data_IF_443743963477
#
_entry.id   IF_443743963477
#
_cell.length_a   1.000
_cell.length_b   1.000
_cell.length_c   1.000
_cell.angle_alpha   90.00
_cell.angle_beta   90.00
_cell.angle_gamma   90.00
#
_symmetry.space_group_name_H-M   'P 1'
#
loop_
_entity.id
_entity.type
_entity.pdbx_description
1 polymer ?
#
# COMPACT_ATOMS: atom_id res chain seq x y z
N UNK A 1 5.89 -3.59 -21.25
CA UNK A 1 4.17 -3.88 -22.43
C UNK A 1 3.56 -2.60 -22.27
N UNK A 2 3.54 -1.77 -21.47
CA UNK A 2 2.68 -0.58 -22.34
C UNK A 2 1.64 -0.85 -21.97
N UNK A 3 0.76 -1.15 -20.99
CA UNK A 3 -0.28 -1.28 -21.12
C UNK A 3 -0.89 -0.17 -20.23
N UNK A 4 -1.99 0.72 -20.81
CA UNK A 4 -2.36 1.82 -20.02
C UNK A 4 -3.21 1.27 -18.86
N UNK A 5 -4.69 0.29 -18.86
CA UNK A 5 -4.92 -0.29 -17.52
C UNK A 5 -4.34 -1.47 -17.66
N UNK A 6 -3.84 -1.79 -16.02
CA UNK A 6 -3.30 -3.11 -15.69
C UNK A 6 -4.06 -3.59 -14.86
N UNK A 7 -5.13 -3.11 -14.51
CA UNK A 7 -6.69 -3.91 -13.49
C UNK A 7 -7.48 -4.62 -14.14
N UNK A 8 -7.20 -4.33 -15.64
CA UNK A 8 -8.14 -5.12 -16.75
C UNK A 8 -7.81 -5.80 -17.86
N UNK A 9 -6.65 -6.32 -17.89
CA UNK A 9 -6.12 -7.02 -18.77
C UNK A 9 -6.98 -8.32 -19.34
N UNK A 10 -6.68 -8.40 -20.64
CA UNK A 10 -6.98 -9.67 -21.42
C UNK A 10 -6.32 -10.73 -20.84
N UNK A 11 -7.04 -11.83 -21.16
CA UNK A 11 -6.36 -13.64 -21.54
C UNK A 11 -5.01 -13.40 -21.91
N UNK A 12 -4.75 -13.08 -23.42
CA UNK A 12 -3.53 -12.73 -24.09
C UNK A 12 -2.70 -11.84 -23.25
N UNK A 13 -2.97 -10.79 -22.42
CA UNK A 13 -2.32 -10.14 -22.07
C UNK A 13 -1.47 -10.72 -20.65
N UNK A 14 -2.41 -10.77 -19.89
CA UNK A 14 -1.95 -12.01 -18.71
C UNK A 14 -1.42 -13.14 -19.20
N UNK A 15 -0.94 -13.56 -20.49
CA UNK A 15 -0.21 -14.53 -20.45
C UNK A 15 1.09 -13.95 -20.93
N UNK A 16 1.07 -12.96 -21.36
CA UNK A 16 2.51 -11.99 -22.01
C UNK A 16 2.99 -11.32 -20.50
N UNK A 17 2.07 -10.83 -19.47
CA UNK A 17 2.38 -10.77 -17.85
C UNK A 17 3.33 -11.84 -17.55
N UNK A 18 2.59 -13.18 -17.32
CA UNK A 18 2.96 -14.37 -16.55
C UNK A 18 4.52 -14.61 -17.72
N UNK A 19 4.46 -14.22 -18.54
CA UNK A 19 5.84 -15.35 -19.21
C UNK A 19 6.72 -14.38 -19.05
N UNK A 20 6.97 -12.85 -18.19
CA UNK A 20 7.62 -12.05 -18.42
C UNK A 20 7.92 -12.29 -16.51
N UNK A 21 7.25 -12.75 -16.17
CA UNK A 21 7.25 -12.97 -14.37
C UNK A 21 8.02 -14.39 -14.31
N UNK A 22 7.67 -15.01 -15.00
CA UNK A 22 8.53 -16.46 -14.84
C UNK A 22 9.91 -16.30 -15.44
N UNK A 23 10.36 -15.02 -16.39
CA UNK A 23 11.51 -14.81 -16.96
C UNK A 23 12.48 -14.28 -15.61
N UNK A 24 11.52 -12.97 -14.55
CA UNK A 24 11.45 -12.39 -13.64
C UNK A 24 12.48 -13.25 -12.11
N UNK A 25 11.74 -14.38 -12.03
CA UNK A 25 11.42 -15.30 -11.10
C UNK A 25 13.48 -15.68 -10.83
N UNK A 26 13.94 -15.99 -12.22
CA UNK A 26 15.28 -16.21 -11.96
C UNK A 26 15.89 -15.41 -11.45
N UNK A 27 15.95 -14.11 -11.18
CA UNK A 27 16.71 -12.93 -10.30
C UNK A 27 15.88 -12.52 -8.92
N UNK A 28 14.24 -13.38 -8.82
CA UNK A 28 14.14 -12.43 -7.57
C UNK A 28 14.11 -13.25 -6.47
N UNK A 29 15.23 -12.92 -5.72
CA UNK A 29 15.66 -13.15 -4.46
C UNK A 29 14.34 -13.94 -3.29
N UNK A 30 13.27 -13.46 -3.17
CA UNK A 30 12.30 -13.40 -2.57
C UNK A 30 10.72 -12.91 -2.55
N UNK A 31 9.53 -13.30 -2.39
CA UNK A 31 8.67 -13.06 -1.95
C UNK A 31 7.90 -12.92 -0.86
N UNK A 32 8.16 -11.40 -0.28
CA UNK A 32 7.98 -11.08 1.23
C UNK A 32 6.50 -10.95 1.24
N UNK A 33 5.87 -11.18 2.59
CA UNK A 33 4.83 -10.79 3.20
C UNK A 33 4.09 -9.47 3.49
N UNK A 34 4.82 -8.54 3.83
CA UNK A 34 4.90 -7.25 3.85
C UNK A 34 5.60 -6.54 4.31
N UNK A 35 5.17 -5.15 4.64
CA UNK A 35 6.48 -3.91 4.93
C UNK A 35 7.49 -4.39 6.06
N UNK A 36 7.14 -5.11 6.75
CA UNK A 36 8.10 -5.33 7.98
C UNK A 36 9.21 -6.92 7.37
N UNK A 37 8.79 -7.26 6.31
CA UNK A 37 9.54 -8.20 6.03
C UNK A 37 10.73 -7.43 5.02
N UNK A 38 10.01 -6.78 3.81
CA UNK A 38 11.12 -6.14 2.98
C UNK A 38 12.17 -5.33 3.74
N UNK A 39 11.92 -4.49 4.82
CA UNK A 39 12.78 -4.05 5.72
C UNK A 39 13.62 -4.36 5.99
N UNK A 40 13.56 -5.98 7.00
CA UNK A 40 14.28 -6.92 7.15
C UNK A 40 15.37 -7.48 6.57
N UNK A 41 14.76 -7.57 5.35
CA UNK A 41 15.67 -8.59 3.71
C UNK A 41 16.93 -7.73 3.09
N UNK A 42 16.07 -5.70 3.02
CA UNK A 42 17.13 -5.18 2.89
C UNK A 42 17.99 -4.58 4.21
N UNK A 43 18.13 -4.94 5.70
CA UNK A 43 18.83 -4.49 6.47
C UNK A 43 19.71 -5.67 6.21
N UNK A 44 19.54 -7.05 6.18
CA UNK A 44 20.47 -8.48 5.80
C UNK A 44 20.99 -7.96 4.45
N UNK A 45 20.95 -7.19 3.73
CA UNK A 45 21.62 -7.19 2.50
C UNK A 45 20.95 -8.29 1.75
N UNK A 46 20.28 -8.91 1.78
CA UNK A 46 19.70 -10.11 0.62
C UNK A 46 19.00 -9.32 -0.54
N UNK A 47 18.66 -7.79 -0.82
CA UNK A 47 17.93 -7.61 -1.33
C UNK A 47 18.94 -6.26 -2.02
N UNK A 48 19.06 -5.86 -3.00
CA UNK A 48 19.82 -4.51 -3.29
C UNK A 48 18.42 -3.77 -4.26
N UNK A 49 16.98 -3.98 -4.57
CA UNK A 49 16.04 -3.62 -5.18
C UNK A 49 14.57 -4.58 -4.68
N UNK A 50 13.85 -3.79 -4.19
CA UNK A 50 12.31 -4.19 -4.33
C UNK A 50 11.34 -3.59 -4.72
N UNK A 51 10.28 -3.96 -4.55
CA UNK A 51 9.09 -3.52 -5.31
C UNK A 51 8.37 -2.77 -3.63
N UNK A 52 7.92 -1.70 -3.09
CA UNK A 52 7.50 -0.99 -1.53
C UNK A 52 6.32 -0.48 -2.12
N UNK A 53 5.44 -0.42 -0.88
CA UNK A 53 4.02 0.19 -0.79
C UNK A 53 4.09 1.59 -0.17
N UNK A 54 5.15 1.99 0.01
CA UNK A 54 5.66 2.96 1.14
C UNK A 54 7.28 3.70 0.47
N UNK A 55 7.79 4.95 1.24
CA UNK A 55 9.14 5.07 1.45
C UNK A 55 9.53 4.35 2.69
N UNK A 56 10.16 3.27 2.92
CA UNK A 56 11.63 2.89 3.86
C UNK A 56 12.29 3.31 3.63
N UNK A 57 12.80 4.54 2.86
CA UNK A 57 14.20 5.15 2.66
C UNK A 57 14.62 5.95 3.50
N UNK A 58 13.77 6.60 4.56
CA UNK A 58 14.44 7.06 5.89
C UNK A 58 14.45 6.54 7.13
N UNK A 59 13.79 5.41 6.83
CA UNK A 59 13.72 3.89 8.16
C UNK A 59 15.47 3.33 7.74
N UNK A 60 15.37 3.07 6.66
CA UNK A 60 16.71 2.39 5.85
C UNK A 60 17.85 3.20 6.28
N UNK A 61 17.61 4.39 6.00
CA UNK A 61 18.74 5.67 6.38
C UNK A 61 19.31 5.43 7.71
N UNK A 62 18.10 5.72 8.21
CA UNK A 62 18.57 5.87 10.01
C UNK A 62 19.28 4.54 10.84
N UNK A 63 19.27 3.20 9.40
CA UNK A 63 19.60 2.27 10.04
C UNK A 63 21.04 1.58 9.21
N UNK A 64 21.72 3.01 8.67
CA UNK A 64 23.16 2.85 8.04
C UNK A 64 23.08 2.19 6.07
N UNK A 65 21.84 2.29 5.84
CA UNK A 65 21.37 1.84 4.67
C UNK A 65 21.39 3.00 3.97
N UNK A 66 22.11 3.05 2.39
CA UNK A 66 21.79 4.09 1.07
C UNK A 66 20.62 3.27 0.76
N UNK A 67 18.97 3.89 1.00
CA UNK A 67 18.15 3.43 0.13
C UNK A 67 17.26 4.94 -0.04
N UNK A 68 16.52 4.56 -1.87
CA UNK A 68 16.11 6.17 -2.50
C UNK A 68 14.66 5.13 -2.88
N UNK A 69 13.63 5.60 -2.68
CA UNK A 69 12.15 5.20 -3.42
C UNK A 69 12.14 6.04 -4.59
N UNK A 70 11.99 5.26 -5.83
CA UNK A 70 12.01 5.85 -7.18
C UNK A 70 10.84 5.71 -8.23
N UNK A 71 10.43 6.20 -8.74
CA UNK A 71 8.81 5.82 -9.48
C UNK A 71 9.83 5.65 -10.94
N UNK A 72 9.31 4.53 -11.30
CA UNK A 72 10.34 3.89 -12.80
C UNK A 72 9.63 4.92 -13.94
N UNK A 73 10.38 4.87 -15.20
CA UNK A 73 10.19 5.42 -16.63
C UNK A 73 8.57 5.10 -16.88
N UNK A 74 8.43 3.41 -16.86
CA UNK A 74 7.09 3.09 -16.87
C UNK A 74 6.50 3.44 -15.93
N UNK A 75 6.06 3.91 -14.90
CA UNK A 75 5.21 4.88 -13.98
C UNK A 75 5.18 3.60 -13.09
N UNK A 76 4.48 4.46 -11.84
CA UNK A 76 4.26 2.85 -10.58
C UNK A 76 2.41 3.19 -10.27
N UNK A 77 2.36 1.81 -9.71
CA UNK A 77 1.32 1.86 -9.02
C UNK A 77 0.70 2.56 -7.81
N UNK A 78 -0.31 3.26 -7.60
CA UNK A 78 -1.15 3.68 -6.25
C UNK A 78 -1.99 3.43 -5.54
N UNK A 79 -2.34 4.17 -4.41
CA UNK A 79 -3.40 3.89 -3.97
C UNK A 79 -3.55 4.32 -2.42
N UNK A 80 -5.16 4.95 -2.22
CA UNK A 80 -5.59 5.33 -1.57
C UNK A 80 -6.36 4.68 -0.43
N UNK A 81 -5.99 4.39 1.06
CA UNK A 81 -7.18 3.84 1.54
C UNK A 81 -8.16 4.79 2.26
N UNK A 82 -9.28 4.52 2.36
CA UNK A 82 -10.25 4.97 2.86
C UNK A 82 -11.13 4.38 4.15
N UNK A 83 -11.29 5.12 5.15
CA UNK A 83 -12.16 4.70 6.29
C UNK A 83 -13.46 4.29 5.98
N UNK A 84 -14.02 2.96 5.90
CA UNK A 84 -15.34 2.47 6.09
C UNK A 84 -16.16 2.00 7.46
N UNK A 85 -17.59 2.64 6.96
CA UNK A 85 -17.89 2.03 8.48
C UNK A 85 -18.72 0.55 7.94
N UNK A 86 -18.70 -0.74 8.32
CA UNK A 86 -19.42 -1.36 7.63
C UNK A 86 -21.03 -1.33 7.63
N UNK A 87 -21.43 -1.72 6.50
CA UNK A 87 -23.36 -1.69 6.92
C UNK A 87 -23.87 -2.46 7.80
N UNK A 88 -23.41 -4.14 7.42
CA UNK A 88 -23.47 -5.15 8.38
C UNK A 88 -22.76 -5.27 10.04
N UNK A 89 -23.31 -4.77 11.21
CA UNK A 89 -22.72 -4.86 12.28
C UNK A 89 -21.89 -6.14 12.45
N UNK A 90 -22.21 -7.00 12.50
CA UNK A 90 -21.42 -8.54 12.48
C UNK A 90 -21.31 -9.10 13.52
N UNK A 91 -22.77 -9.84 14.20
CA UNK A 91 -22.16 -10.03 15.60
C UNK A 91 -21.18 -10.20 16.40
N UNK A 92 -21.20 -8.94 17.12
CA UNK A 92 -20.09 -8.45 17.85
C UNK A 92 -21.62 -9.22 19.45
N UNK A 93 -21.18 -10.24 20.78
CA UNK A 93 -21.79 -10.30 21.66
C UNK A 93 -22.61 -9.22 21.97
N UNK A 94 -22.40 -8.06 21.56
CA UNK A 94 -23.29 -6.63 21.59
C UNK A 94 -24.68 -6.60 21.65
N UNK A 95 -24.88 -7.56 20.61
CA UNK A 95 -26.31 -7.27 20.48
C UNK A 95 -27.50 -7.09 21.03
N UNK A 96 -27.15 -7.00 22.13
CA UNK A 96 -28.16 -6.17 23.64
C UNK A 96 -28.20 -4.76 23.60
N UNK A 97 -27.70 -3.68 22.90
CA UNK A 97 -27.57 -2.39 22.93
C UNK A 97 -28.07 -1.68 21.46
N UNK A 98 -29.22 -2.45 21.20
CA UNK A 98 -29.68 -1.76 19.97
C UNK A 98 -30.09 0.19 20.67
N UNK A 99 -29.14 0.96 19.99
CA UNK A 99 -29.51 2.32 20.18
C UNK A 99 -29.77 3.13 22.17
N UNK A 100 -29.03 3.67 22.15
CA UNK A 100 -29.55 4.26 23.61
C UNK A 100 -31.14 4.37 23.80
N UNK A 101 -31.67 4.75 25.16
CA UNK A 101 -33.03 5.31 25.39
C UNK A 101 -33.09 6.49 24.47
N UNK A 102 -31.90 7.31 24.45
CA UNK A 102 -31.70 8.74 23.56
C UNK A 102 -31.89 8.75 21.91
N UNK A 103 -32.09 7.39 21.83
CA UNK A 103 -31.84 7.19 20.23
C UNK A 103 -30.52 7.07 19.54
N UNK A 104 -29.72 7.03 20.31
CA UNK A 104 -28.47 7.21 19.92
C UNK A 104 -27.60 6.05 19.70
N UNK A 105 -26.61 5.43 18.75
CA UNK A 105 -25.69 4.77 18.41
C UNK A 105 -24.33 4.73 18.99
N UNK A 106 -24.64 3.86 20.00
CA UNK A 106 -22.97 4.14 20.85
C UNK A 106 -21.82 3.80 19.57
N UNK A 107 -22.16 2.64 18.90
CA UNK A 107 -20.77 1.89 17.66
C UNK A 107 -20.93 3.04 16.73
N UNK A 108 -21.66 3.32 15.97
CA UNK A 108 -21.68 4.13 15.10
C UNK A 108 -20.91 5.47 15.77
N UNK A 109 -21.24 6.10 16.77
CA UNK A 109 -20.78 7.56 17.68
C UNK A 109 -18.75 7.09 17.59
N UNK A 110 -18.89 6.00 18.22
CA UNK A 110 -17.73 5.86 18.31
C UNK A 110 -16.67 5.71 17.04
N UNK A 111 -16.91 5.19 15.76
CA UNK A 111 -16.61 4.88 14.17
C UNK A 111 -16.04 6.25 13.97
N UNK A 112 -17.55 7.39 14.42
CA UNK A 112 -17.10 8.55 13.59
C UNK A 112 -16.39 8.97 14.42
N UNK A 113 -15.84 9.01 15.82
CA UNK A 113 -14.70 9.91 16.94
C UNK A 113 -13.63 9.40 16.43
N UNK A 114 -13.38 7.67 16.29
CA UNK A 114 -12.43 7.33 15.72
C UNK A 114 -11.71 8.20 14.55
N UNK A 115 -12.49 7.89 13.27
CA UNK A 115 -12.12 8.35 12.34
C UNK A 115 -11.79 10.05 12.30
N UNK A 116 -12.37 10.61 12.96
CA UNK A 116 -12.30 12.23 13.53
C UNK A 116 -10.88 13.11 14.32
N UNK A 117 -10.31 11.81 15.12
CA UNK A 117 -9.27 11.53 15.56
C UNK A 117 -8.06 11.01 14.93
N UNK A 118 -8.47 9.53 13.85
CA UNK A 118 -7.25 9.43 12.60
C UNK A 118 -7.07 10.15 12.01
N UNK A 119 -7.79 11.28 11.24
CA UNK A 119 -7.55 12.24 10.60
C UNK A 119 -7.12 13.75 10.52
N UNK A 120 -7.01 13.85 12.38
CA UNK A 120 -6.72 14.76 12.72
C UNK A 120 -5.27 15.29 12.28
N UNK A 121 -5.16 16.47 11.93
CA UNK A 121 -3.75 16.92 11.01
C UNK A 121 -2.65 16.61 12.42
N UNK A 122 -2.60 16.36 14.01
CA UNK A 122 -1.16 16.13 14.07
C UNK A 122 -1.38 14.29 14.23
N UNK A 123 -2.39 13.36 14.29
CA UNK A 123 -2.41 11.99 14.24
C UNK A 123 -1.65 11.87 12.76
N UNK A 124 -2.27 12.46 11.89
CA UNK A 124 -1.67 12.45 10.53
C UNK A 124 -0.28 12.61 10.53
N UNK A 125 0.01 13.44 11.04
CA UNK A 125 2.20 13.67 11.28
C UNK A 125 2.48 12.85 11.74
N UNK A 126 1.64 12.10 13.21
CA UNK A 126 2.85 11.08 13.71
C UNK A 126 2.27 9.63 12.83
N UNK A 127 1.95 9.59 12.22
CA UNK A 127 1.21 8.46 11.39
C UNK A 127 2.37 8.29 10.17
N UNK A 128 2.64 9.70 9.21
CA UNK A 128 3.32 9.92 8.43
C UNK A 128 5.14 9.69 9.21
N UNK A 129 5.22 9.67 10.55
CA UNK A 129 6.55 9.72 11.10
C UNK A 129 6.54 8.07 11.14
N UNK A 130 5.75 7.40 11.84
CA UNK A 130 5.74 6.07 11.85
C UNK A 130 6.11 5.22 10.77
N UNK A 131 5.20 5.31 9.78
CA UNK A 131 4.79 4.28 8.50
C UNK A 131 5.73 4.92 7.00
N UNK A 132 5.86 6.17 6.96
CA UNK A 132 6.44 6.86 5.81
C UNK A 132 5.46 7.09 4.82
N UNK A 133 3.96 6.65 5.34
CA UNK A 133 2.83 6.97 4.20
C UNK A 133 2.55 8.44 4.38
N UNK A 134 2.14 9.06 3.02
CA UNK A 134 1.70 10.47 2.98
C UNK A 134 0.36 10.50 3.86
N UNK A 135 0.17 11.72 4.72
CA UNK A 135 -0.96 11.75 5.06
C UNK A 135 -2.44 12.53 4.10
N UNK A 136 -3.35 12.13 4.52
CA UNK A 136 -4.22 12.88 3.15
C UNK A 136 -4.82 14.03 3.46
N UNK A 137 -4.89 15.19 5.33
CA UNK A 137 -5.49 15.80 5.18
C UNK A 137 -4.15 17.03 5.28
N UNK A 138 -4.63 18.14 4.36
CA UNK A 138 -3.88 19.53 3.69
C UNK A 138 -3.26 19.98 5.25
N UNK A 139 -4.46 19.88 6.19
CA UNK A 139 -3.69 21.07 7.64
C UNK A 139 -2.52 20.31 8.44
N UNK A 140 -2.18 18.80 8.11
CA UNK A 140 -0.65 18.22 8.09
C UNK A 140 0.37 18.87 7.62
N UNK A 141 0.27 19.40 6.74
CA UNK A 141 1.31 20.18 6.09
C UNK A 141 2.46 21.28 6.70
N UNK A 142 1.62 22.44 7.25
CA UNK A 142 2.30 23.31 8.46
C UNK A 142 2.81 22.51 9.68
N UNK A 143 2.85 21.54 9.86
CA UNK A 143 3.41 20.44 10.84
C UNK A 143 4.35 19.42 10.75
N UNK A 144 4.66 19.47 9.49
CA UNK A 144 5.88 18.95 8.90
C UNK A 144 7.16 19.83 8.50
N UNK A 145 8.52 19.06 8.65
CA UNK A 145 9.36 19.66 8.06
C UNK A 145 9.38 19.94 6.55
N UNK A 146 10.30 20.43 5.95
CA UNK A 146 10.56 20.71 4.57
C UNK A 146 11.24 19.52 4.29
N UNK A 147 11.91 18.61 5.18
CA UNK A 147 12.82 17.63 4.70
C UNK A 147 11.71 16.18 4.44
N UNK A 148 10.81 16.35 5.51
CA UNK A 148 9.30 15.39 5.09
C UNK A 148 8.29 15.72 4.01
N UNK A 149 7.70 17.15 3.72
CA UNK A 149 7.43 17.50 2.33
C UNK A 149 7.47 17.07 1.56
N UNK A 150 9.58 17.07 0.99
CA UNK A 150 9.65 16.61 -0.16
C UNK A 150 10.33 14.88 0.09
N UNK A 151 10.45 14.34 1.29
CA UNK A 151 10.09 12.82 1.21
C UNK A 151 8.96 12.56 0.92
N UNK A 152 8.08 12.44 1.24
CA UNK A 152 6.34 12.50 1.12
C UNK A 152 6.02 12.61 0.00
N UNK A 153 6.45 13.77 -0.64
CA UNK A 153 6.18 14.27 -2.26
C UNK A 153 4.93 15.20 -2.15
N UNK A 154 4.83 15.43 -1.04
CA UNK A 154 3.55 16.71 -1.00
C UNK A 154 3.89 17.99 -1.51
N UNK A 155 4.95 18.10 -2.21
CA UNK A 155 4.88 19.30 -2.91
C UNK A 155 5.18 19.29 -4.20
N UNK A 156 4.57 18.16 -4.63
CA UNK A 156 4.63 17.79 -6.27
C UNK A 156 3.13 17.64 -6.58
N UNK A 157 2.70 18.54 -7.16
CA UNK A 157 0.66 18.73 -6.91
C UNK A 157 0.37 17.59 -8.22
N UNK A 158 1.25 17.23 -9.11
CA UNK A 158 1.49 16.32 -10.74
C UNK A 158 1.83 15.06 -9.92
N UNK A 159 2.13 14.45 -8.96
CA UNK A 159 2.92 13.57 -8.28
C UNK A 159 1.59 12.08 -8.78
N UNK A 160 0.74 12.43 -8.80
CA UNK A 160 -0.59 11.46 -9.16
C UNK A 160 -0.57 11.13 -10.32
N UNK A 161 0.18 12.06 -11.44
CA UNK A 161 -0.48 11.99 -12.88
C UNK A 161 0.66 10.90 -13.28
N UNK A 162 1.57 10.71 -12.58
CA UNK A 162 3.00 9.38 -13.03
C UNK A 162 2.47 8.12 -12.26
N UNK A 163 1.14 8.26 -11.95
CA UNK A 163 0.53 7.21 -10.90
C UNK A 163 -0.32 6.32 -11.74
N UNK A 164 -0.42 4.81 -11.39
CA UNK A 164 -1.68 3.81 -11.86
C UNK A 164 -2.38 3.44 -10.83
N UNK A 165 -3.05 4.58 -10.34
CA UNK A 165 -4.34 3.80 -8.62
C UNK A 165 -4.88 3.16 -9.43
N UNK A 166 -4.92 2.07 -8.07
CA UNK A 166 -5.60 1.17 -7.82
C UNK A 166 -6.86 1.09 -8.23
N UNK A 167 -7.33 -0.17 -9.17
CA UNK A 167 -8.73 0.05 -9.84
C UNK A 167 -9.47 -0.99 -9.29
N UNK A 168 -10.90 -1.27 -10.06
CA UNK A 168 -11.90 -2.10 -10.04
C UNK A 168 -11.37 -3.23 -10.97
N UNK A 169 -10.74 -4.68 -10.34
CA UNK A 169 -10.45 -5.87 -11.09
C UNK A 169 -11.45 -7.06 -11.17
N UNK A 170 -12.27 -6.50 -12.68
CA UNK A 170 -13.24 -7.11 -13.02
C UNK A 170 -12.78 -9.26 -13.48
N UNK A 171 -11.62 -9.04 -13.35
CA UNK A 171 -11.11 -10.65 -13.42
C UNK A 171 -9.83 -10.91 -12.70
N UNK A 172 -10.30 -10.22 -11.23
CA UNK A 172 -9.27 -10.93 -9.93
C UNK A 172 -8.93 -12.17 -10.48
N UNK A 173 -9.63 -13.06 -10.34
CA UNK A 173 -9.39 -14.58 -9.95
C UNK A 173 -8.83 -14.98 -11.10
N UNK A 174 -8.06 -14.07 -12.41
CA UNK A 174 -7.39 -14.99 -13.05
C UNK A 174 -5.71 -14.05 -12.91
N UNK A 175 -5.95 -13.06 -12.24
CA UNK A 175 -4.65 -12.55 -12.40
C UNK A 175 -4.36 -13.13 -10.68
N UNK A 176 -4.75 -13.58 -9.89
CA UNK A 176 -4.74 -14.62 -8.69
C UNK A 176 -3.85 -16.04 -9.48
N UNK A 177 -5.11 -16.62 -10.14
CA UNK A 177 -4.06 -18.27 -10.99
C UNK A 177 -2.92 -17.52 -11.30
N UNK A 178 -2.96 -16.48 -11.94
CA UNK A 178 -1.73 -16.01 -12.44
C UNK A 178 -0.29 -15.56 -11.69
N UNK A 179 -0.46 -15.53 -10.69
CA UNK A 179 0.44 -14.93 -9.16
C UNK A 179 0.63 -16.36 -8.59
N UNK A 180 -0.09 -17.57 -8.24
CA UNK A 180 0.08 -18.77 -7.86
C UNK A 180 1.52 -19.37 -8.94
N UNK A 181 0.80 -19.30 -10.13
CA UNK A 181 1.75 -20.40 -10.88
C UNK A 181 3.22 -19.38 -11.27
N UNK A 182 3.00 -18.24 -11.22
CA UNK A 182 4.43 -17.66 -10.87
C UNK A 182 5.36 -17.87 -9.15
N UNK A 183 4.53 -17.87 -8.27
CA UNK A 183 5.12 -18.18 -7.02
C UNK A 183 5.33 -19.76 -7.03
N UNK A 184 4.71 -21.02 -7.56
CA UNK A 184 4.89 -22.24 -7.45
C UNK A 184 5.78 -22.15 -8.35
N UNK A 185 6.52 -21.78 -9.33
CA UNK A 185 7.56 -21.55 -10.72
C UNK A 185 8.69 -21.52 -9.45
N UNK A 186 8.71 -20.38 -8.74
CA UNK A 186 9.66 -19.93 -8.01
C UNK A 186 10.24 -20.81 -6.93
N UNK A 187 9.02 -21.16 -6.31
CA UNK A 187 9.59 -22.58 -5.43
C UNK A 187 10.20 -23.85 -5.55
N UNK A 188 9.85 -23.53 -6.92
CA UNK A 188 10.06 -24.90 -7.37
C UNK A 188 11.84 -24.60 -8.32
N UNK A 189 12.23 -23.61 -8.29
CA UNK A 189 13.69 -23.27 -8.75
C UNK A 189 14.73 -23.03 -7.26
N UNK A 190 13.87 -22.54 -6.60
CA UNK A 190 14.53 -22.54 -4.84
C UNK A 190 15.21 -23.98 -4.45
N UNK A 191 14.19 -24.95 -4.76
CA UNK A 191 14.60 -26.06 -4.03
C UNK A 191 15.83 -27.01 -5.29
#
# INVERSE_FOLDING_TARGET
>A
MGYSNVYNLTRPQLKQVKDKLLEFNRQAATYYAGGGDEIKLALQGEVVAFNGWYDPSAQLKAKGKNFKMIIPKEGAVGMFDSYMIAADRGHSDYENEPVGKDGVDRHQLIAHQYINHQISPEVQKEMAEITGLSPANIETLPLLSREQIIELHLNEPDYFDRMLLWDHMPRKNLYLQLLDEVRADWKAQAQ
#
